data_IF_594268176662
#
_entry.id   IF_594268176662
#
_cell.length_a   1.000
_cell.length_b   1.000
_cell.length_c   1.000
_cell.angle_alpha   90.00
_cell.angle_beta   90.00
_cell.angle_gamma   90.00
#
_symmetry.space_group_name_H-M   'P 1'
#
loop_
_entity.id
_entity.type
_entity.pdbx_description
1 polymer ?
#
# COMPACT_ATOMS: atom_id res chain seq x y z
N UNK A 1 -2.61 -6.28 17.41
CA UNK A 1 -3.12 -5.38 17.48
C UNK A 1 -2.38 -4.99 16.49
N UNK A 2 -2.73 -3.17 16.14
CA UNK A 2 -2.45 -2.81 14.38
C UNK A 2 -0.73 -3.50 14.11
N UNK A 3 0.20 -3.59 14.51
CA UNK A 3 1.84 -3.78 14.31
C UNK A 3 1.55 -5.12 13.73
N UNK A 4 1.07 -6.05 14.27
CA UNK A 4 0.31 -7.54 13.47
C UNK A 4 -0.15 -7.59 12.59
N UNK A 5 -1.72 -6.91 12.37
CA UNK A 5 -2.36 -6.91 11.36
C UNK A 5 -1.40 -6.22 10.04
N UNK A 6 -0.81 -4.73 10.22
CA UNK A 6 0.09 -4.63 8.81
C UNK A 6 1.41 -5.26 8.34
N UNK A 7 2.16 -6.16 9.65
CA UNK A 7 3.05 -6.89 9.08
C UNK A 7 2.53 -8.20 8.36
N UNK A 8 1.27 -8.50 8.77
CA UNK A 8 0.87 -9.82 8.35
C UNK A 8 0.03 -9.82 7.53
N UNK A 9 -0.58 -8.33 7.05
CA UNK A 9 -0.45 -7.97 4.74
C UNK A 9 0.77 -7.90 4.58
N UNK A 10 1.68 -6.74 4.68
CA UNK A 10 2.91 -6.84 4.27
C UNK A 10 3.20 -8.13 4.04
N UNK A 11 3.72 -9.28 4.62
CA UNK A 11 3.95 -10.51 3.86
C UNK A 11 3.67 -10.90 3.05
N UNK A 12 2.35 -10.84 2.70
CA UNK A 12 1.32 -11.53 1.73
C UNK A 12 1.22 -10.62 0.26
N UNK A 13 1.31 -9.64 0.93
CA UNK A 13 1.20 -8.80 -0.54
C UNK A 13 2.72 -8.81 -0.89
N UNK A 14 3.89 -8.77 -1.02
CA UNK A 14 5.20 -8.97 -1.58
C UNK A 14 5.95 -10.14 -1.76
N UNK A 15 6.19 -10.41 -2.79
CA UNK A 15 7.48 -11.63 -2.71
C UNK A 15 8.57 -11.74 -3.48
N UNK A 16 9.17 -12.61 -3.77
CA UNK A 16 10.76 -12.74 -4.64
C UNK A 16 9.77 -13.04 -5.96
N UNK A 17 10.34 -12.41 -7.18
CA UNK A 17 10.24 -12.65 -8.30
C UNK A 17 8.91 -12.14 -8.80
N UNK A 18 8.35 -11.17 -8.00
CA UNK A 18 7.19 -10.33 -8.25
C UNK A 18 7.30 -9.40 -9.20
N UNK A 19 6.18 -8.01 -8.50
CA UNK A 19 6.49 -6.67 -9.04
C UNK A 19 6.21 -6.69 -10.59
N UNK A 20 6.13 -5.88 -11.28
CA UNK A 20 5.33 -5.65 -12.87
C UNK A 20 3.90 -4.80 -12.30
N UNK A 21 2.79 -4.99 -13.32
CA UNK A 21 1.40 -4.37 -13.02
C UNK A 21 0.80 -5.13 -12.86
N UNK A 22 -0.51 -4.62 -12.24
CA UNK A 22 -1.92 -5.55 -11.76
C UNK A 22 -2.50 -5.96 -13.13
N UNK A 23 -3.61 -7.03 -13.23
CA UNK A 23 -4.36 -7.09 -14.52
C UNK A 23 -5.59 -7.10 -14.46
N UNK A 24 -6.49 -7.19 -15.01
CA UNK A 24 -7.89 -7.41 -14.97
C UNK A 24 -8.39 -6.59 -14.23
N UNK A 25 -9.69 -6.92 -12.85
CA UNK A 25 -10.38 -5.53 -13.18
C UNK A 25 -9.90 -4.29 -11.70
N UNK A 26 -8.39 -5.55 -11.18
CA UNK A 26 -7.63 -4.21 -10.43
C UNK A 26 -6.99 -3.87 -11.06
N UNK A 27 -6.54 -3.20 -12.40
CA UNK A 27 -5.76 -3.04 -13.07
C UNK A 27 -7.30 -2.00 -13.50
N UNK A 28 -8.03 -2.46 -13.54
CA UNK A 28 -8.94 -1.30 -14.41
C UNK A 28 -9.65 -0.48 -13.47
N UNK A 29 -10.23 -0.90 -12.21
CA UNK A 29 -9.86 0.04 -10.75
C UNK A 29 -9.27 0.81 -10.76
N UNK A 30 -7.84 0.77 -10.66
CA UNK A 30 -6.61 1.24 -10.82
C UNK A 30 -6.68 2.79 -11.46
N UNK A 31 -6.84 2.44 -12.81
CA UNK A 31 -6.75 3.26 -13.75
C UNK A 31 -8.42 4.11 -14.16
N UNK A 32 -9.83 3.44 -12.97
CA UNK A 32 -10.69 4.54 -13.19
C UNK A 32 -10.57 5.31 -11.73
N UNK A 33 -9.60 4.78 -10.60
CA UNK A 33 -9.60 5.76 -9.70
C UNK A 33 -8.45 7.26 -9.48
N UNK A 34 -7.25 6.72 -10.51
CA UNK A 34 -6.07 7.23 -10.33
C UNK A 34 -5.29 7.69 -11.98
N UNK A 35 -6.45 7.73 -12.74
CA UNK A 35 -5.88 7.69 -14.19
C UNK A 35 -5.04 6.66 -15.00
N UNK A 36 -4.18 6.14 -14.48
CA UNK A 36 -2.88 5.40 -14.65
C UNK A 36 -2.64 4.54 -13.60
N UNK A 37 -1.95 3.20 -13.92
CA UNK A 37 -0.95 2.92 -13.40
C UNK A 37 0.30 4.03 -12.52
N UNK A 38 0.83 4.48 -12.96
CA UNK A 38 2.13 5.15 -13.28
C UNK A 38 1.29 6.34 -12.30
N UNK A 39 0.30 7.07 -12.61
CA UNK A 39 -0.26 8.58 -11.18
C UNK A 39 -0.41 7.45 -10.19
N UNK A 40 -1.33 6.34 -10.48
CA UNK A 40 -1.68 5.39 -8.78
C UNK A 40 -0.32 5.28 -8.14
N UNK A 41 0.88 4.90 -8.89
CA UNK A 41 2.31 4.86 -8.07
C UNK A 41 3.11 6.07 -7.80
N UNK A 42 2.61 7.48 -8.17
CA UNK A 42 3.06 8.52 -8.03
C UNK A 42 2.85 8.85 -6.60
N UNK A 43 0.72 8.92 -6.73
CA UNK A 43 0.21 9.34 -5.20
C UNK A 43 0.44 8.12 -4.22
N UNK A 44 1.20 6.84 -4.57
CA UNK A 44 1.52 6.03 -3.23
C UNK A 44 2.39 6.39 -2.78
N UNK A 45 3.43 6.74 -3.80
CA UNK A 45 4.69 6.84 -3.33
C UNK A 45 5.00 8.49 -2.59
N UNK A 46 4.06 9.32 -3.22
CA UNK A 46 3.74 10.84 -2.19
C UNK A 46 3.23 10.58 -1.10
N UNK A 47 2.52 9.46 -0.96
CA UNK A 47 2.22 9.25 0.57
C UNK A 47 2.72 8.15 1.53
N UNK A 48 3.49 7.54 0.97
CA UNK A 48 4.72 7.04 1.44
C UNK A 48 6.06 8.34 1.99
N UNK A 49 6.31 8.93 0.90
CA UNK A 49 7.83 10.06 1.04
C UNK A 49 6.99 10.76 2.29
N UNK A 50 5.99 11.40 2.48
CA UNK A 50 5.28 12.87 3.38
C UNK A 50 4.68 12.21 4.44
N UNK A 51 4.77 11.18 4.67
CA UNK A 51 3.67 10.59 6.31
C UNK A 51 5.75 10.86 6.92
N UNK A 52 5.36 11.85 7.48
CA UNK A 52 6.17 12.07 8.33
C UNK A 52 6.55 11.22 9.97
N UNK A 53 7.81 11.28 10.77
CA UNK A 53 8.07 9.73 11.30
C UNK A 53 7.77 8.28 11.04
N UNK A 54 7.50 7.81 11.91
CA UNK A 54 6.96 6.25 11.31
C UNK A 54 5.64 5.87 11.23
N UNK A 55 5.05 5.48 10.36
CA UNK A 55 4.00 5.17 9.49
C UNK A 55 3.94 3.80 8.57
N UNK A 56 2.72 4.19 7.51
CA UNK A 56 2.34 3.23 6.54
C UNK A 56 1.87 3.85 5.37
N UNK A 57 2.24 3.48 4.47
CA UNK A 57 1.35 4.06 2.98
C UNK A 57 0.20 2.63 2.71
N UNK A 58 -0.79 3.48 2.38
CA UNK A 58 -2.10 2.03 1.86
C UNK A 58 -2.35 2.37 0.44
N UNK A 59 -3.26 1.40 -0.18
CA UNK A 59 -4.02 1.32 -0.65
C UNK A 59 -5.53 0.22 -0.40
N UNK A 60 -6.63 0.96 -0.51
CA UNK A 60 -7.82 0.50 0.20
C UNK A 60 -8.73 0.39 -0.75
N UNK A 61 -9.64 -0.53 -0.45
CA UNK A 61 -11.05 -0.19 -0.64
C UNK A 61 -12.03 0.44 -0.10
N UNK A 62 -12.27 1.58 -0.29
CA UNK A 62 -13.75 2.50 0.44
C UNK A 62 -14.76 1.41 0.71
N UNK A 63 -16.03 2.44 1.73
CA UNK A 63 -17.07 1.90 1.58
C UNK A 63 -18.19 2.38 0.82
N UNK A 64 -17.17 2.89 -0.31
CA UNK A 64 -18.22 3.37 -1.47
C UNK A 64 -17.57 1.53 -2.84
N UNK A 65 -16.88 0.98 -2.20
CA UNK A 65 -16.32 0.21 -3.24
C UNK A 65 -14.76 1.09 -4.04
N UNK A 66 -14.53 1.95 -3.97
CA UNK A 66 -13.18 2.63 -4.73
C UNK A 66 -12.06 2.14 -4.56
N UNK A 67 -11.16 2.67 -5.11
CA UNK A 67 -9.94 2.55 -4.30
C UNK A 67 -9.22 3.57 -3.64
N UNK A 68 -8.77 3.64 -2.56
CA UNK A 68 -8.41 5.09 -1.99
C UNK A 68 -6.83 5.09 -1.55
N UNK A 69 -6.05 5.57 -1.44
CA UNK A 69 -4.83 5.89 -1.45
C UNK A 69 -4.50 6.94 -0.34
N UNK A 70 -4.36 6.30 0.83
CA UNK A 70 -4.33 7.17 2.07
C UNK A 70 -2.46 6.80 2.96
N UNK A 71 -2.06 7.27 4.09
CA UNK A 71 -1.27 7.11 5.08
C UNK A 71 -1.86 7.15 6.29
N UNK A 72 -1.16 6.41 7.18
CA UNK A 72 -1.46 6.56 8.76
C UNK A 72 -0.05 6.95 9.54
N UNK A 73 0.13 6.95 11.24
CA UNK A 73 1.00 7.25 11.57
C UNK A 73 1.04 5.90 12.75
N UNK A 74 2.05 5.55 12.74
CA UNK A 74 2.48 4.74 13.81
C UNK A 74 2.29 3.09 13.07
N UNK A 75 1.33 2.27 13.88
CA UNK A 75 0.96 1.05 13.39
C UNK A 75 -0.65 1.26 13.18
N UNK A 76 -1.00 2.39 13.04
CA UNK A 76 -2.42 3.00 13.08
C UNK A 76 -2.85 1.94 11.53
N UNK A 77 -3.83 1.70 11.12
CA UNK A 77 -4.54 1.47 9.81
C UNK A 77 -5.54 1.72 9.41
N UNK A 78 -6.12 1.48 7.89
CA UNK A 78 -7.43 1.92 7.59
C UNK A 78 -8.78 1.25 8.21
N UNK A 79 -8.48 0.25 9.31
CA UNK A 79 -9.43 -0.59 9.70
C UNK A 79 -9.80 -0.02 11.08
N UNK A 80 -9.45 1.09 11.92
CA UNK A 80 -9.08 1.54 12.77
C UNK A 80 -9.94 2.40 12.74
N UNK A 81 -10.74 3.07 13.95
CA UNK A 81 -11.69 3.93 14.28
C UNK A 81 -11.13 5.79 14.20
N UNK A 82 -9.79 5.18 14.54
CA UNK A 82 -8.98 6.77 14.33
C UNK A 82 -8.59 6.92 13.07
N UNK A 83 -8.78 6.09 12.24
CA UNK A 83 -8.03 6.62 10.92
C UNK A 83 -8.40 7.62 10.48
N UNK A 84 -8.14 8.41 9.51
CA UNK A 84 -8.60 9.58 9.37
C UNK A 84 -9.20 8.98 7.96
N UNK A 85 -8.72 8.20 7.29
CA UNK A 85 -9.11 7.25 6.05
C UNK A 85 -9.37 5.98 5.78
N UNK A 86 -10.58 6.01 6.25
CA UNK A 86 -10.96 4.42 6.68
C UNK A 86 -11.26 3.68 5.13
N UNK A 87 -10.88 2.37 5.20
CA UNK A 87 -10.81 1.59 4.25
C UNK A 87 -10.66 0.02 4.57
N UNK A 88 -10.56 -0.99 3.58
CA UNK A 88 -10.30 -2.49 3.30
C UNK A 88 -8.74 -2.53 2.96
N UNK A 89 -7.65 -2.40 3.63
CA UNK A 89 -6.32 -2.65 2.94
C UNK A 89 -6.04 -3.82 2.41
N UNK A 90 -5.61 -3.08 0.79
CA UNK A 90 -5.38 -4.25 0.13
C UNK A 90 -3.77 -4.69 -0.46
N UNK A 91 -3.06 -3.41 -0.07
CA UNK A 91 -1.31 -3.55 -0.31
C UNK A 91 -1.19 -2.15 1.13
N UNK A 92 -0.30 -2.37 1.45
CA UNK A 92 0.48 -1.81 2.44
C UNK A 92 2.00 -1.94 2.36
N UNK A 93 2.58 -0.61 2.71
CA UNK A 93 3.81 -0.03 2.44
C UNK A 93 4.67 0.23 3.30
N UNK A 94 5.48 -0.56 4.19
CA UNK A 94 5.66 -0.20 5.63
C UNK A 94 7.00 0.86 5.03
N UNK A 95 6.53 2.39 6.02
CA UNK A 95 7.90 3.31 6.07
C UNK A 95 8.60 3.59 7.31
N UNK A 96 8.37 2.81 8.28
CA UNK A 96 8.81 2.95 9.22
C UNK A 96 10.53 2.72 8.91
N UNK A 97 11.86 3.33 9.56
CA UNK A 97 13.00 2.99 9.55
C UNK A 97 13.41 1.45 9.00
N UNK A 98 13.20 1.36 10.38
CA UNK A 98 13.77 -0.19 10.45
C UNK A 98 13.28 -0.88 9.03
N UNK A 99 12.52 -0.71 8.46
CA UNK A 99 12.12 -1.68 6.72
C UNK A 99 13.00 -0.73 6.04
N UNK A 100 14.10 0.26 5.89
CA UNK A 100 14.53 0.34 4.90
C UNK A 100 16.33 0.69 5.42
N UNK A 101 16.47 1.26 6.71
CA UNK A 101 17.65 2.07 7.11
C UNK A 101 18.67 1.15 7.02
N UNK A 102 19.18 -0.01 6.78
CA UNK A 102 20.18 -0.81 6.79
C UNK A 102 20.52 -0.60 5.39
N UNK A 103 19.67 -0.57 4.49
CA UNK A 103 20.01 -0.76 2.81
C UNK A 103 19.71 0.04 2.38
N UNK A 104 19.13 1.33 2.59
CA UNK A 104 18.77 2.87 2.07
C UNK A 104 19.21 3.67 2.80
N UNK A 105 19.41 3.82 4.57
CA UNK A 105 19.59 4.74 5.49
C UNK A 105 18.68 6.50 5.24
N UNK A 106 18.72 7.35 4.88
CA UNK A 106 17.98 8.60 5.06
C UNK A 106 17.19 8.80 3.65
N UNK A 107 17.70 7.20 2.55
CA UNK A 107 17.29 7.24 1.31
C UNK A 107 15.69 6.67 0.66
N UNK A 108 14.64 7.10 1.78
CA UNK A 108 12.97 6.70 1.72
C UNK A 108 12.75 6.41 0.67
N UNK A 109 13.06 7.62 -0.74
CA UNK A 109 12.51 7.62 -1.89
C UNK A 109 13.34 6.39 -2.74
N UNK A 110 13.81 6.11 -2.42
CA UNK A 110 15.12 5.07 -3.45
C UNK A 110 14.58 3.43 -2.78
N UNK A 111 13.72 3.53 -1.25
CA UNK A 111 13.04 2.50 -0.78
C UNK A 111 11.52 1.73 -1.92
N UNK A 112 11.29 3.32 -1.60
CA UNK A 112 9.80 3.55 -2.25
C UNK A 112 9.62 3.01 -3.80
N UNK A 113 10.73 3.37 -4.40
CA UNK A 113 10.78 2.96 -5.65
C UNK A 113 11.31 1.41 -5.88
N UNK A 114 11.83 1.02 -5.51
CA UNK A 114 12.25 -0.69 -5.32
C UNK A 114 10.99 -1.60 -4.80
N UNK A 115 10.68 -0.79 -3.83
CA UNK A 115 9.39 -1.77 -3.39
C UNK A 115 8.16 -2.24 -4.80
N UNK A 116 8.03 -1.49 -5.54
CA UNK A 116 7.58 -1.96 -7.16
C UNK A 116 8.20 -2.87 -7.49
N UNK A 117 9.28 -3.38 -6.96
CA UNK A 117 9.60 -4.91 -7.65
C UNK A 117 9.40 -6.02 -6.81
N UNK A 118 8.53 -5.74 -6.05
CA UNK A 118 8.09 -7.04 -5.18
C UNK A 118 6.99 -6.98 -4.70
N UNK A 119 5.92 -6.45 -4.90
CA UNK A 119 4.73 -6.17 -4.92
C UNK A 119 3.76 -7.22 -5.62
N UNK A 120 3.22 -8.62 -4.76
CA UNK A 120 2.86 -9.14 -5.36
C UNK A 120 1.46 -8.98 -6.08
N UNK A 121 0.86 -8.73 -6.71
CA UNK A 121 -0.07 -8.09 -7.46
C UNK A 121 -1.15 -9.37 -7.67
N UNK A 122 -1.00 -10.51 -7.87
CA UNK A 122 -1.96 -11.73 -7.48
C UNK A 122 -2.37 -11.76 -5.86
N UNK A 123 -1.74 -11.21 -4.93
CA UNK A 123 -2.30 -11.51 -3.72
C UNK A 123 -3.25 -10.07 -3.60
N UNK A 124 -2.58 -8.99 -4.06
CA UNK A 124 -3.33 -7.36 -3.88
C UNK A 124 -4.49 -7.60 -4.77
N UNK A 125 -4.65 -8.43 -5.85
CA UNK A 125 -6.23 -8.36 -6.58
C UNK A 125 -7.17 -10.00 -6.02
N UNK A 126 -6.96 -10.43 -5.22
CA UNK A 126 -7.29 -11.52 -4.18
C UNK A 126 -8.54 -10.88 -3.23
N UNK A 127 -7.43 -9.80 -2.80
CA UNK A 127 -7.87 -8.97 -1.36
C UNK A 127 -8.87 -7.56 -1.71
N UNK A 128 -8.42 -7.22 -2.89
CA UNK A 128 -9.67 -6.81 -3.83
C UNK A 128 -11.13 -7.48 -3.89
N UNK A 129 -10.90 -8.22 -4.36
CA UNK A 129 -11.75 -9.04 -4.65
C UNK A 129 -12.96 -9.80 -3.65
N UNK A 130 -11.70 -9.84 -2.96
CA UNK A 130 -12.76 -10.07 -0.90
C UNK A 130 -13.83 -8.80 -0.55
N UNK A 131 -12.49 -7.58 -1.10
CA UNK A 131 -13.48 -6.54 -0.57
C UNK A 131 -14.41 -5.91 -1.19
N UNK A 132 -14.72 -6.30 -2.47
CA UNK A 132 -15.15 -5.68 -3.27
C UNK A 132 -16.50 -6.41 -3.71
N UNK A 133 -16.48 -7.99 -3.19
CA UNK A 133 -17.52 -9.06 -2.86
C UNK A 133 -19.09 -8.31 -2.16
#
# INVERSE_FOLDING_TARGET
GGGHYNHTLFWEVIGPNKGGEPKGALADAINAAFGSFADFKTKFAEAGATRFGSGWAWLSVGADKKLIVSSTPNQDNPLMPVAEVKGFPILGMDVWEHAYYLKYQNRRPDYIAAFWNVVNWDAVAERFKKATA
#
